data_IF_747778467582
#
_entry.id   IF_747778467582
#
_cell.length_a   1.000
_cell.length_b   1.000
_cell.length_c   1.000
_cell.angle_alpha   90.00
_cell.angle_beta   90.00
_cell.angle_gamma   90.00
#
_symmetry.space_group_name_H-M   'P 1'
#
loop_
_entity.id
_entity.type
_entity.pdbx_description
1 polymer ?
#
# COMPACT_ATOMS: atom_id res chain seq x y z
N UNK A 1 -11.48 -10.26 9.74
CA UNK A 1 -10.79 -9.42 10.64
C UNK A 1 -11.12 -7.91 10.93
N UNK A 2 -11.29 -7.04 11.61
CA UNK A 2 -11.58 -5.97 11.68
C UNK A 2 -10.12 -5.53 11.77
N UNK A 3 -9.53 -4.28 11.21
CA UNK A 3 -8.12 -3.48 10.98
C UNK A 3 -8.46 -2.67 12.49
N UNK A 4 -7.81 -2.81 13.23
CA UNK A 4 -7.22 -2.30 14.90
C UNK A 4 -6.37 -1.01 14.94
N UNK A 5 -7.02 -0.14 15.67
CA UNK A 5 -5.56 0.87 15.74
C UNK A 5 -3.80 0.65 15.90
N UNK A 6 -2.89 0.89 15.74
CA UNK A 6 -1.81 0.45 15.24
C UNK A 6 -1.36 -1.07 14.67
N UNK A 7 -2.81 -1.36 14.01
CA UNK A 7 -2.04 -2.68 13.04
C UNK A 7 -1.32 -2.04 11.85
N UNK A 8 -0.51 -2.77 11.24
CA UNK A 8 0.81 -2.34 10.20
C UNK A 8 -0.08 -2.67 8.64
N UNK A 9 -0.49 -2.48 8.08
CA UNK A 9 -0.56 -2.59 6.69
C UNK A 9 0.54 -2.72 5.73
N UNK A 10 1.48 -3.33 5.43
CA UNK A 10 2.13 -3.72 4.92
C UNK A 10 2.03 -4.44 3.22
N UNK A 11 2.41 -3.36 2.02
CA UNK A 11 2.08 -3.75 0.56
C UNK A 11 3.37 -4.11 0.05
N UNK A 12 3.76 -5.43 -0.34
CA UNK A 12 4.43 -5.38 -1.87
C UNK A 12 3.76 -5.39 -2.82
N UNK A 13 4.62 -4.97 -3.90
CA UNK A 13 4.33 -4.61 -5.65
C UNK A 13 5.34 -5.19 -6.27
N UNK A 14 5.26 -5.98 -7.00
CA UNK A 14 6.39 -5.98 -8.41
C UNK A 14 5.66 -5.00 -9.39
N UNK A 15 6.51 -4.46 -10.32
CA UNK A 15 6.46 -3.89 -11.59
C UNK A 15 7.77 -3.31 -12.62
N UNK A 16 7.67 -2.69 -13.68
CA UNK A 16 8.76 -2.47 -14.42
C UNK A 16 9.73 -1.27 -13.11
N UNK A 17 11.05 -1.74 -13.19
CA UNK A 17 11.92 -0.71 -12.28
C UNK A 17 12.24 0.57 -12.81
N UNK A 18 12.30 1.60 -11.68
CA UNK A 18 12.37 3.11 -11.69
C UNK A 18 11.57 3.87 -12.05
N UNK A 19 10.14 3.38 -11.76
CA UNK A 19 8.88 3.91 -11.70
C UNK A 19 8.66 4.85 -9.94
N UNK A 20 7.78 5.72 -9.88
CA UNK A 20 7.29 6.31 -8.42
C UNK A 20 6.08 5.51 -8.30
N UNK A 21 6.09 5.06 -7.02
CA UNK A 21 5.00 3.95 -6.46
C UNK A 21 4.35 3.91 -5.73
N UNK A 22 2.84 3.98 -5.70
CA UNK A 22 1.98 4.58 -4.08
C UNK A 22 0.76 3.45 -4.39
N UNK A 23 0.43 3.23 -3.06
CA UNK A 23 -0.87 2.67 -2.76
C UNK A 23 -2.10 3.33 -1.91
N UNK A 24 -3.27 2.64 -2.27
CA UNK A 24 -4.52 3.22 -1.64
C UNK A 24 -5.14 2.04 -1.17
N UNK A 25 -5.63 2.55 0.14
CA UNK A 25 -6.52 2.05 1.11
C UNK A 25 -7.88 2.32 0.54
N UNK A 26 -8.39 1.99 -0.31
CA UNK A 26 -9.86 2.52 -0.73
C UNK A 26 -9.59 3.85 -1.43
N UNK A 27 -10.84 4.45 -0.66
CA UNK A 27 -11.55 5.86 -0.29
C UNK A 27 -10.69 6.31 0.58
N UNK A 28 -10.06 5.38 1.65
CA UNK A 28 -10.22 6.03 2.98
C UNK A 28 -8.49 7.08 3.14
N UNK A 29 -7.66 5.92 2.64
CA UNK A 29 -6.04 6.63 2.56
C UNK A 29 -5.70 6.71 0.86
N UNK A 30 -5.39 7.74 0.32
CA UNK A 30 -4.60 7.18 -0.83
C UNK A 30 -3.04 7.84 -0.82
N UNK A 31 -2.51 7.73 -1.85
CA UNK A 31 -1.57 8.43 -2.28
C UNK A 31 -0.08 7.33 -0.72
N UNK A 32 -0.05 6.38 -0.75
CA UNK A 32 0.97 6.30 0.41
C UNK A 32 1.81 5.74 -0.77
N UNK A 33 3.00 6.36 -0.11
CA UNK A 33 4.31 6.45 -0.73
C UNK A 33 4.77 4.95 -0.26
N UNK A 34 5.48 4.31 -1.57
CA UNK A 34 5.93 3.27 -1.36
C UNK A 34 7.49 3.64 -2.15
N UNK A 35 8.45 2.17 -1.55
CA UNK A 35 9.99 2.60 -1.67
C UNK A 35 10.21 1.64 -2.77
N UNK A 36 11.23 1.43 -4.18
CA UNK A 36 11.85 1.03 -4.59
C UNK A 36 12.89 0.20 -3.75
N UNK A 37 12.88 -1.01 -3.28
CA UNK A 37 13.80 -1.60 -2.91
C UNK A 37 14.68 -2.53 -3.34
N UNK A 38 14.09 -2.95 -4.23
CA UNK A 38 14.98 -3.25 -5.24
C UNK A 38 14.78 -3.32 -6.75
N UNK A 39 15.34 -3.04 -8.01
CA UNK A 39 14.51 -3.02 -9.46
C UNK A 39 13.13 -4.10 -9.15
N UNK A 40 12.60 -3.17 -9.53
CA UNK A 40 11.14 -3.46 -9.75
C UNK A 40 9.82 -3.55 -8.63
N UNK A 41 11.12 -4.23 -7.44
CA UNK A 41 10.07 -3.96 -6.59
C UNK A 41 10.05 -3.13 -5.60
N UNK A 42 8.86 -3.01 -4.87
CA UNK A 42 8.31 -1.60 -4.39
C UNK A 42 7.74 -2.14 -2.98
N UNK A 43 7.89 -1.45 -1.79
CA UNK A 43 7.04 -1.70 -0.43
C UNK A 43 6.65 -0.68 0.10
N UNK A 44 5.55 -0.87 1.00
CA UNK A 44 5.25 0.53 1.36
C UNK A 44 4.61 0.32 3.00
N UNK A 45 3.86 0.89 3.41
CA UNK A 45 3.36 0.18 5.07
C UNK A 45 2.37 1.43 5.14
N UNK A 46 1.32 1.59 5.73
CA UNK A 46 0.34 2.52 6.62
C UNK A 46 0.04 1.88 8.44
N UNK A 47 0.30 2.55 9.51
CA UNK A 47 -0.40 1.93 10.46
C UNK A 47 -1.80 3.15 11.37
N UNK A 48 -2.06 1.90 10.88
CA UNK A 48 -3.77 2.03 11.71
C UNK A 48 -3.59 3.23 12.54
N UNK A 49 -4.29 4.68 12.83
CA UNK A 49 -4.60 5.12 13.80
C UNK A 49 -5.50 5.37 14.43
N UNK A 50 -5.46 6.16 15.90
CA UNK A 50 -6.63 5.32 16.70
C UNK A 50 -8.25 6.43 15.91
N UNK A 51 -7.95 7.54 15.25
CA UNK A 51 -8.93 7.70 14.74
C UNK A 51 -9.38 6.97 13.45
N UNK A 52 -8.73 6.38 12.79
CA UNK A 52 -9.25 5.62 11.38
C UNK A 52 -10.33 4.48 11.37
N UNK A 53 -11.47 4.68 10.58
CA UNK A 53 -12.41 3.82 10.57
C UNK A 53 -12.75 2.95 9.74
N UNK A 54 -11.90 1.30 9.44
CA UNK A 54 -11.76 1.33 8.48
C UNK A 54 -12.02 -0.28 8.77
N UNK A 55 -13.60 -0.64 7.61
CA UNK A 55 -14.43 -1.93 7.88
C UNK A 55 -13.43 -2.92 6.87
N UNK A 56 -13.64 -2.70 5.55
CA UNK A 56 -12.81 -3.28 4.69
C UNK A 56 -12.38 -2.29 3.44
N UNK A 57 -11.39 -2.62 3.00
CA UNK A 57 -10.64 -1.71 1.80
C UNK A 57 -9.75 -2.43 1.14
N UNK A 58 -10.49 -1.93 -0.03
CA UNK A 58 -9.49 -2.34 -1.46
C UNK A 58 -8.19 -2.05 -1.39
N UNK A 59 -7.19 -2.93 -1.43
CA UNK A 59 -5.63 -1.94 -1.65
C UNK A 59 -5.01 -1.88 -2.75
N UNK A 60 -5.02 -1.20 -3.63
CA UNK A 60 -5.01 -0.65 -4.56
C UNK A 60 -3.10 -0.13 -5.50
N UNK A 61 -2.77 -0.96 -5.84
CA UNK A 61 -1.20 -0.27 -6.39
C UNK A 61 -1.54 0.23 -7.28
N UNK A 62 -0.37 1.64 -7.45
CA UNK A 62 -0.02 2.68 -8.72
C UNK A 62 1.26 2.48 -8.93
N UNK A 63 1.38 2.93 -10.28
CA UNK A 63 3.18 2.93 -10.51
C UNK A 63 2.33 3.97 -12.04
N UNK A 64 3.69 4.65 -11.63
CA UNK A 64 3.75 6.29 -12.29
C UNK A 64 4.78 6.31 -13.09
N UNK A 65 5.13 6.54 -14.37
CA UNK A 65 6.53 6.82 -14.98
C UNK A 65 6.64 8.10 -14.52
N UNK A 66 7.81 8.53 -14.93
CA UNK A 66 8.77 9.74 -14.33
C UNK A 66 8.36 10.36 -15.47
N UNK A 67 7.47 10.31 -16.61
CA UNK A 67 7.12 11.08 -17.65
C UNK A 67 6.08 11.31 -17.71
N UNK A 68 5.16 10.98 -15.96
CA UNK A 68 4.00 11.79 -16.06
C UNK A 68 3.11 10.63 -16.47
N UNK A 69 2.93 9.54 -17.29
CA UNK A 69 1.89 8.55 -17.79
C UNK A 69 1.46 8.30 -16.76
N UNK A 70 0.55 8.09 -16.27
CA UNK A 70 -0.23 7.34 -15.11
C UNK A 70 -0.45 6.08 -15.59
N UNK A 71 -0.11 4.86 -15.56
CA UNK A 71 0.12 3.59 -15.18
C UNK A 71 -0.81 3.13 -14.30
N UNK A 72 -1.76 3.29 -14.00
CA UNK A 72 -3.08 2.22 -12.80
C UNK A 72 -2.63 0.88 -13.70
N UNK A 73 -2.07 0.10 -12.62
CA UNK A 73 -2.37 -1.36 -12.99
C UNK A 73 -2.57 -1.99 -11.47
N UNK A 74 -3.49 -2.40 -11.74
CA UNK A 74 -3.93 -3.33 -10.72
C UNK A 74 -2.78 -4.48 -10.69
N UNK A 75 -1.85 -4.66 -9.67
CA UNK A 75 -1.19 -5.95 -9.44
C UNK A 75 -1.97 -6.90 -9.16
N UNK A 76 -1.97 -8.32 -9.89
CA UNK A 76 -2.00 -9.07 -9.28
C UNK A 76 -1.84 -9.61 -8.12
N UNK A 77 -0.05 -9.62 -8.34
CA UNK A 77 0.79 -9.76 -7.09
C UNK A 77 0.53 -8.65 -5.67
N UNK A 78 -0.22 -7.92 -5.24
CA UNK A 78 -0.03 -6.79 -4.50
C UNK A 78 0.06 -8.35 -3.07
N UNK A 79 1.02 -8.17 -2.33
CA UNK A 79 0.78 -9.23 -0.89
C UNK A 79 0.79 -8.23 0.26
N UNK A 80 -0.16 -8.26 1.14
CA UNK A 80 -0.77 -7.21 2.06
C UNK A 80 -0.60 -8.03 3.16
N UNK A 81 0.14 -7.50 4.11
CA UNK A 81 0.68 -8.46 5.41
C UNK A 81 -0.36 -7.16 6.62
N UNK A 82 -0.66 -7.90 7.58
CA UNK A 82 -1.77 -7.40 8.34
C UNK A 82 -0.89 -7.35 9.52
N UNK A 83 0.04 -6.74 10.30
CA UNK A 83 0.68 -7.06 11.59
C UNK A 83 -0.04 -6.31 12.77
N UNK A 84 -0.97 -6.85 13.43
CA UNK A 84 -2.02 -6.94 14.58
C UNK A 84 -0.91 -7.06 15.67
N UNK A 85 -0.98 -5.72 16.40
CA UNK A 85 -0.44 -5.34 17.74
C UNK A 85 -0.95 -6.15 18.89
N UNK A 86 -0.52 -7.06 19.61
CA UNK A 86 -0.66 -7.42 20.87
C UNK A 86 -1.63 -6.50 22.07
N UNK A 87 -2.92 -6.53 21.89
CA UNK A 87 -3.39 -5.92 23.38
C UNK A 87 -2.96 -6.30 24.52
N UNK A 88 -2.49 -5.14 25.20
CA UNK A 88 -1.92 -5.16 26.52
C UNK A 88 -3.24 -5.09 27.38
#
# INVERSE_FOLDING_TARGET
SKLQSNDLIYVSMEGDPGLTAHFDIGSFKTGVIMKEVSPGLYTGSYRIKKRDRIRSALIIGNLISKKGLTAKKFYKKAVVIIEETLAQ
#
